data_IF_899009031445
#
_entry.id   IF_899009031445
#
_cell.length_a   1.000
_cell.length_b   1.000
_cell.length_c   1.000
_cell.angle_alpha   90.00
_cell.angle_beta   90.00
_cell.angle_gamma   90.00
#
_symmetry.space_group_name_H-M   'P 1'
#
loop_
_entity.id
_entity.type
_entity.pdbx_description
1 polymer ?
#
# COMPACT_ATOMS: atom_id res chain seq x y z
N UNK A 1 -14.20 -2.22 29.60
CA UNK A 1 -13.11 -2.53 28.92
C UNK A 1 -13.71 -3.05 27.30
N UNK A 2 -13.95 -3.95 27.22
CA UNK A 2 -14.53 -4.92 25.41
C UNK A 2 -14.63 -4.31 24.72
N UNK A 3 -15.88 -2.81 24.99
CA UNK A 3 -16.09 -2.63 24.25
C UNK A 3 -15.08 -1.74 23.16
N UNK A 4 -14.30 -1.20 24.36
CA UNK A 4 -13.05 -0.19 24.01
C UNK A 4 -12.12 -1.04 23.24
N UNK A 5 -11.65 -2.20 22.81
CA UNK A 5 -10.75 -3.49 22.40
C UNK A 5 -11.52 -3.77 20.85
N UNK A 6 -13.24 -3.67 20.96
CA UNK A 6 -13.65 -4.13 20.05
C UNK A 6 -13.84 -2.90 19.15
N UNK A 7 -13.99 -1.46 19.72
CA UNK A 7 -14.53 -0.62 18.58
C UNK A 7 -12.54 -0.59 18.12
N UNK A 8 -11.61 -0.16 18.89
CA UNK A 8 -10.15 0.10 17.87
C UNK A 8 -10.34 -1.47 17.30
N UNK A 9 -10.24 -2.74 17.41
CA UNK A 9 -9.93 -3.60 16.44
C UNK A 9 -10.93 -3.32 14.90
N UNK A 10 -11.40 -3.05 15.25
CA UNK A 10 -13.04 -2.87 14.31
C UNK A 10 -12.41 -1.66 13.52
N UNK A 11 -11.70 -0.36 14.04
CA UNK A 11 -11.56 0.78 13.78
C UNK A 11 -9.93 0.51 12.77
N UNK A 12 -8.86 -0.66 13.72
CA UNK A 12 -7.95 -0.14 13.05
C UNK A 12 -8.42 -1.68 11.69
N UNK A 13 -8.90 -2.61 11.95
CA UNK A 13 -9.60 -3.04 10.25
C UNK A 13 -9.92 -2.53 9.19
N UNK A 14 -11.16 -1.37 9.49
CA UNK A 14 -11.23 -0.36 8.58
C UNK A 14 -9.95 0.53 7.97
N UNK A 15 -9.14 0.66 8.87
CA UNK A 15 -8.12 1.54 8.54
C UNK A 15 -7.18 0.62 7.28
N UNK A 16 -6.77 -0.68 7.94
CA UNK A 16 -5.68 -1.54 7.22
C UNK A 16 -5.89 -1.77 5.83
N UNK A 17 -7.56 -2.01 5.77
CA UNK A 17 -8.54 -1.76 4.68
C UNK A 17 -8.01 -0.57 3.56
N UNK A 18 -7.72 0.41 4.42
CA UNK A 18 -7.98 1.51 3.32
C UNK A 18 -6.33 2.13 3.16
N UNK A 19 -4.89 1.36 3.95
CA UNK A 19 -3.84 1.86 4.02
C UNK A 19 -2.96 1.31 2.23
N UNK A 20 -3.78 0.94 1.25
CA UNK A 20 -3.56 0.25 -0.12
C UNK A 20 -4.23 1.51 -0.93
N UNK A 21 -4.65 2.41 -0.48
CA UNK A 21 -5.25 3.47 -1.63
C UNK A 21 -4.99 4.40 -1.41
N UNK A 22 -3.07 4.51 -2.36
CA UNK A 22 -2.70 5.81 -2.13
C UNK A 22 -2.31 6.19 -3.73
N UNK A 23 -1.67 7.30 -3.68
CA UNK A 23 -0.84 8.04 -5.42
C UNK A 23 0.79 7.73 -5.53
N UNK A 24 0.92 7.31 -6.33
CA UNK A 24 2.12 6.80 -6.85
C UNK A 24 3.06 8.12 -6.99
N UNK A 25 4.37 8.67 -5.85
CA UNK A 25 5.07 9.55 -5.52
C UNK A 25 5.73 10.24 -7.13
N UNK A 26 4.79 9.97 -8.60
CA UNK A 26 5.26 10.14 -9.83
C UNK A 26 3.75 10.77 -10.54
N UNK A 27 2.62 10.89 -9.47
CA UNK A 27 1.77 11.83 -9.65
C UNK A 27 1.41 13.11 -8.73
N UNK A 28 0.86 13.55 -9.49
CA UNK A 28 0.00 15.03 -8.74
C UNK A 28 -1.27 14.23 -7.85
N UNK A 29 -1.55 13.85 -6.87
CA UNK A 29 -2.23 13.88 -6.11
C UNK A 29 -3.62 15.49 -6.07
N UNK A 30 -4.83 14.79 -5.75
CA UNK A 30 -5.80 15.99 -5.77
C UNK A 30 -5.27 17.14 -4.86
N UNK A 31 -5.00 16.82 -3.61
CA UNK A 31 -4.48 17.30 -2.82
C UNK A 31 -3.38 18.26 -2.72
N UNK A 32 -2.69 18.30 -4.38
CA UNK A 32 -1.20 19.08 -4.58
C UNK A 32 0.32 18.39 -3.93
N UNK A 33 0.28 17.20 -4.02
CA UNK A 33 1.55 16.50 -3.85
C UNK A 33 1.67 16.67 -2.54
N UNK A 34 2.86 15.87 -2.43
CA UNK A 34 3.52 15.51 -1.13
C UNK A 34 3.66 16.77 -0.63
N UNK A 35 3.48 16.86 0.97
CA UNK A 35 3.40 18.18 1.95
C UNK A 35 5.08 17.94 2.07
N UNK A 36 5.65 17.03 2.33
CA UNK A 36 7.43 16.84 2.19
C UNK A 36 8.36 16.94 0.69
N UNK A 37 7.53 17.23 -0.08
CA UNK A 37 7.84 17.32 -1.31
C UNK A 37 8.97 18.58 -1.02
N UNK A 38 10.50 18.20 -1.23
CA UNK A 38 11.41 19.41 -1.13
C UNK A 38 11.73 20.17 0.33
N UNK A 39 11.19 19.10 1.18
CA UNK A 39 11.47 19.22 2.44
C UNK A 39 12.38 18.33 2.91
N UNK A 40 12.52 18.40 4.24
CA UNK A 40 13.41 17.22 5.27
C UNK A 40 12.46 16.73 5.36
N UNK A 41 12.92 15.25 5.83
CA UNK A 41 12.14 14.67 6.90
C UNK A 41 12.31 15.32 8.50
N UNK A 42 13.07 16.30 8.70
CA UNK A 42 12.67 16.89 9.72
C UNK A 42 11.40 17.62 10.03
N UNK A 43 10.76 17.95 8.53
CA UNK A 43 9.31 18.49 8.70
C UNK A 43 8.40 17.07 8.74
N UNK A 44 8.77 15.85 8.80
CA UNK A 44 7.49 15.36 9.11
C UNK A 44 7.60 15.27 10.70
N UNK A 45 6.32 14.56 10.92
CA UNK A 45 6.01 14.48 12.27
C UNK A 45 6.69 13.69 12.98
N UNK A 46 6.82 11.87 12.06
CA UNK A 46 7.28 11.15 12.37
C UNK A 46 8.00 9.93 11.44
N UNK A 47 9.24 9.37 11.24
CA UNK A 47 10.24 9.33 10.53
C UNK A 47 10.46 7.82 10.68
N UNK A 48 11.19 6.57 10.00
CA UNK A 48 11.79 5.92 10.23
C UNK A 48 12.40 5.30 9.13
N UNK A 49 13.91 4.89 9.28
CA UNK A 49 14.64 4.69 8.05
C UNK A 49 15.25 3.12 8.12
N UNK A 50 14.91 2.34 7.05
CA UNK A 50 15.53 0.74 7.42
C UNK A 50 16.44 0.90 5.79
N UNK A 51 18.01 0.51 6.60
CA UNK A 51 19.38 0.30 4.98
C UNK A 51 19.17 -0.90 5.28
N UNK A 52 19.52 -1.06 4.11
CA UNK A 52 20.11 -2.76 3.72
C UNK A 52 20.83 -2.85 2.80
N UNK A 53 21.75 -3.95 2.88
CA UNK A 53 22.70 -3.84 1.76
C UNK A 53 22.74 -4.95 0.58
N UNK A 54 22.52 -4.74 -0.15
CA UNK A 54 21.79 -5.73 -1.35
C UNK A 54 23.21 -6.47 -1.71
N UNK A 55 23.95 -6.88 -0.57
CA UNK A 55 25.03 -8.35 -1.31
C UNK A 55 25.02 -8.83 -2.63
N UNK A 56 25.19 -7.77 -3.18
CA UNK A 56 25.13 -8.33 -4.93
C UNK A 56 26.15 -7.80 -5.37
N UNK A 57 27.33 -9.06 -6.05
CA UNK A 57 28.62 -9.11 -6.78
C UNK A 57 28.34 -7.97 -7.71
N UNK A 58 28.67 -6.67 -7.99
CA UNK A 58 28.73 -5.92 -9.00
C UNK A 58 30.19 -6.45 -10.14
N UNK A 59 29.60 -7.32 -11.22
CA UNK A 59 30.76 -7.53 -12.47
C UNK A 59 31.13 -6.50 -12.65
N UNK A 60 32.60 -6.85 -14.11
CA UNK A 60 33.81 -5.74 -13.87
C UNK A 60 33.74 -4.59 -14.21
N UNK A 61 33.43 -3.96 -12.42
CA UNK A 61 34.22 -2.51 -12.40
C UNK A 61 35.29 -3.46 -11.75
N UNK A 62 36.28 -2.54 -12.03
CA UNK A 62 37.98 -2.97 -12.45
C UNK A 62 38.42 -2.73 -10.63
N UNK A 63 37.71 -2.25 -10.08
CA UNK A 63 38.36 -1.58 -8.71
C UNK A 63 37.71 -2.13 -7.85
N UNK A 64 36.41 -2.55 -7.25
CA UNK A 64 35.65 -2.55 -6.33
C UNK A 64 34.08 -3.10 -6.13
N UNK A 65 34.03 -3.84 -4.89
CA UNK A 65 32.31 -4.25 -4.83
C UNK A 65 31.41 -3.08 -4.28
N UNK A 66 30.47 -2.72 -4.89
CA UNK A 66 29.64 -1.80 -4.36
C UNK A 66 28.60 -2.34 -3.31
N UNK A 67 28.97 -1.85 -2.53
CA UNK A 67 28.45 -1.80 -0.97
C UNK A 67 27.33 -0.51 -0.67
N UNK A 68 27.32 -0.31 -1.60
CA UNK A 68 26.44 1.30 -1.63
C UNK A 68 24.71 0.98 -0.85
N UNK A 69 24.73 1.03 0.15
CA UNK A 69 23.80 0.72 1.13
C UNK A 69 22.55 1.40 0.28
N UNK A 70 20.73 0.77 -0.17
CA UNK A 70 19.79 1.22 -0.31
C UNK A 70 19.07 1.77 1.15
N UNK A 71 18.63 2.71 1.52
CA UNK A 71 17.60 2.88 2.07
C UNK A 71 16.11 2.89 2.04
N UNK A 72 15.00 2.52 2.71
CA UNK A 72 13.89 2.78 2.86
C UNK A 72 13.15 3.62 3.67
N UNK A 73 12.64 4.81 3.45
CA UNK A 73 11.91 5.52 4.66
C UNK A 73 10.32 5.75 4.82
N UNK A 74 10.07 5.35 5.59
CA UNK A 74 8.48 5.67 6.10
C UNK A 74 8.27 6.92 6.60
N UNK A 75 7.42 8.08 6.12
CA UNK A 75 7.23 9.21 7.32
C UNK A 75 5.77 9.55 7.54
N UNK A 76 5.47 10.24 8.60
CA UNK A 76 4.08 10.81 8.36
C UNK A 76 4.24 12.22 9.00
N UNK A 77 2.96 12.41 8.42
CA UNK A 77 2.67 14.18 8.25
C UNK A 77 1.46 14.35 8.48
N UNK A 78 0.96 15.74 9.69
CA UNK A 78 0.22 15.88 10.45
C UNK A 78 0.30 17.63 10.79
N UNK A 79 -0.07 18.52 10.33
CA UNK A 79 0.04 19.73 10.53
C UNK A 79 -0.30 19.92 11.87
N UNK A 80 0.28 20.76 12.79
CA UNK A 80 0.16 21.14 13.82
C UNK A 80 -1.06 21.83 14.23
N UNK A 81 -1.80 22.40 13.46
CA UNK A 81 -2.80 23.24 13.85
C UNK A 81 -3.23 23.71 12.33
N UNK A 82 -3.96 22.38 12.30
CA UNK A 82 -5.30 22.63 11.26
C UNK A 82 -6.26 23.45 11.08
N UNK A 83 -5.97 24.77 10.87
CA UNK A 83 -7.12 26.07 10.06
C UNK A 83 -7.32 25.31 8.92
N UNK A 84 -8.75 24.91 9.17
CA UNK A 84 -9.66 24.66 7.52
C UNK A 84 -9.55 24.31 6.64
N UNK A 85 -7.93 24.54 5.78
CA UNK A 85 -7.35 24.13 4.47
C UNK A 85 -6.25 23.55 4.61
N UNK A 86 -5.63 22.65 5.81
CA UNK A 86 -4.36 21.21 6.20
C UNK A 86 -5.07 20.42 6.41
N UNK A 87 -6.55 19.70 5.96
CA UNK A 87 -7.49 18.79 6.37
C UNK A 87 -6.71 17.27 6.71
N UNK A 88 -5.43 17.14 6.04
CA UNK A 88 -5.01 15.79 5.92
C UNK A 88 -3.48 15.33 6.55
N UNK A 89 -3.62 14.10 6.77
CA UNK A 89 -2.55 13.20 7.57
C UNK A 89 -2.05 13.00 5.84
N UNK A 90 -0.72 12.65 5.99
CA UNK A 90 0.24 11.97 4.69
C UNK A 90 1.00 11.07 5.33
N UNK A 91 1.30 9.79 4.57
CA UNK A 91 1.79 8.35 5.28
C UNK A 91 2.28 9.28 3.82
N UNK A 92 3.75 8.64 3.50
CA UNK A 92 4.92 8.41 2.32
C UNK A 92 5.86 7.68 2.62
N UNK A 93 6.18 6.75 1.21
CA UNK A 93 7.52 5.89 1.44
C UNK A 93 8.10 6.36 0.57
N UNK A 94 9.63 6.22 0.53
CA UNK A 94 10.68 6.71 -0.11
C UNK A 94 11.72 5.62 0.07
N UNK A 95 12.69 6.03 -1.01
CA UNK A 95 13.78 5.30 -1.35
C UNK A 95 15.09 6.28 -1.32
N UNK A 96 15.72 6.09 -0.60
CA UNK A 96 17.60 6.76 -1.27
C UNK A 96 18.13 5.23 -1.83
N UNK A 97 18.90 5.72 -2.75
CA UNK A 97 20.18 4.88 -3.41
C UNK A 97 21.39 5.56 -3.08
N UNK A 98 21.31 6.23 -2.18
CA UNK A 98 22.67 6.67 -1.50
C UNK A 98 23.61 7.30 -2.44
N UNK A 99 23.51 8.08 -3.76
CA UNK A 99 23.75 8.65 -4.57
C UNK A 99 24.27 7.99 -5.98
N UNK A 100 23.92 6.38 -5.91
CA UNK A 100 24.06 5.43 -6.91
C UNK A 100 22.53 5.80 -8.06
N UNK A 101 23.22 6.03 -9.30
CA UNK A 101 22.27 6.34 -10.40
C UNK A 101 21.28 5.27 -10.84
N UNK A 102 20.20 4.80 -10.04
CA UNK A 102 19.09 3.85 -10.77
C UNK A 102 18.73 4.70 -12.36
N UNK A 103 19.17 5.40 -12.41
CA UNK A 103 18.47 6.01 -13.74
C UNK A 103 19.00 5.90 -14.89
N UNK A 104 20.25 5.31 -14.72
CA UNK A 104 20.95 4.42 -15.83
C UNK A 104 21.21 3.27 -15.92
N UNK A 105 20.63 2.88 -17.00
CA UNK A 105 20.74 1.26 -17.17
C UNK A 105 21.85 0.48 -17.26
N UNK A 106 23.03 1.31 -17.89
CA UNK A 106 24.32 0.66 -17.95
C UNK A 106 25.26 0.86 -16.74
N UNK A 107 25.69 1.44 -15.76
CA UNK A 107 26.46 1.47 -14.58
C UNK A 107 26.01 0.70 -13.23
N UNK A 108 24.83 0.06 -13.28
CA UNK A 108 24.27 -0.24 -12.28
C UNK A 108 24.85 -2.09 -12.43
N UNK A 109 24.72 -2.41 -13.55
CA UNK A 109 24.91 -3.84 -14.40
C UNK A 109 23.35 -5.10 -13.55
N UNK A 110 22.86 -4.25 -12.74
CA UNK A 110 21.54 -5.22 -12.70
C UNK A 110 20.46 -4.40 -12.55
N UNK A 111 19.20 -4.82 -12.97
CA UNK A 111 17.65 -4.73 -12.79
C UNK A 111 16.94 -4.50 -11.50
N UNK A 112 16.07 -3.89 -10.70
CA UNK A 112 15.49 -4.11 -9.69
C UNK A 112 13.82 -3.82 -9.68
N UNK A 113 13.21 -4.37 -9.35
CA UNK A 113 12.12 -4.37 -8.57
C UNK A 113 11.72 -4.21 -7.24
N UNK A 114 10.59 -3.23 -6.65
CA UNK A 114 10.14 -3.44 -5.39
C UNK A 114 8.59 -3.93 -5.48
N UNK A 115 8.32 -4.72 -4.43
CA UNK A 115 6.95 -4.67 -4.25
C UNK A 115 6.80 -4.62 -2.77
N UNK A 116 5.30 -4.20 -2.63
CA UNK A 116 4.64 -3.78 -1.81
C UNK A 116 4.18 -4.70 -0.82
N UNK A 117 3.45 -5.86 0.20
CA UNK A 117 2.70 -6.71 0.43
C UNK A 117 1.64 -6.05 1.21
N UNK A 118 0.47 -6.51 0.69
CA UNK A 118 -1.12 -5.53 1.39
C UNK A 118 -1.52 -7.32 2.08
N UNK A 119 -2.67 -6.89 2.77
CA UNK A 119 -3.36 -7.75 3.27
C UNK A 119 -2.91 -8.20 4.79
N UNK A 120 -2.39 -7.53 5.37
CA UNK A 120 -1.49 -7.95 6.25
C UNK A 120 -2.33 -8.28 7.66
N UNK A 121 -3.06 -8.91 9.07
CA UNK A 121 -3.67 -8.80 10.01
C UNK A 121 -3.35 -7.43 10.49
N UNK A 122 -4.04 -7.34 11.18
CA UNK A 122 -4.05 -6.15 12.51
C UNK A 122 -2.88 -6.55 13.41
N UNK A 123 -3.17 -7.89 13.92
CA UNK A 123 -2.01 -8.95 14.72
C UNK A 123 -0.39 -8.66 14.14
N UNK A 124 -0.37 -8.93 13.05
CA UNK A 124 0.63 -9.05 12.26
C UNK A 124 0.95 -7.83 12.40
N UNK A 125 0.09 -6.47 11.94
CA UNK A 125 1.14 -5.03 12.19
C UNK A 125 1.40 -4.56 13.30
N UNK A 126 0.78 -4.90 14.68
CA UNK A 126 0.77 -4.90 16.00
C UNK A 126 2.26 -5.68 16.23
N UNK A 127 2.62 -6.79 15.76
CA UNK A 127 4.13 -7.63 15.94
C UNK A 127 5.25 -6.40 15.33
N UNK A 128 4.89 -5.71 14.01
CA UNK A 128 5.35 -4.77 13.63
C UNK A 128 5.81 -3.65 14.18
N UNK A 129 5.61 -3.68 15.67
CA UNK A 129 5.75 -2.22 16.45
C UNK A 129 7.49 -2.09 16.90
N UNK A 130 7.76 -3.29 16.82
CA UNK A 130 9.49 -3.71 17.29
C UNK A 130 9.94 -4.18 16.56
N UNK A 131 9.43 -3.94 14.87
CA UNK A 131 10.78 -4.21 14.07
C UNK A 131 11.72 -3.31 13.84
N UNK A 132 13.13 -3.90 13.45
CA UNK A 132 14.38 -2.96 13.58
C UNK A 132 14.35 -3.39 11.86
N UNK A 133 13.20 -3.30 11.38
CA UNK A 133 13.78 -3.59 9.64
C UNK A 133 13.70 -4.38 8.65
N UNK A 134 14.20 -5.67 9.75
CA UNK A 134 14.40 -6.69 8.79
C UNK A 134 13.16 -7.92 8.78
N UNK A 135 12.34 -7.11 9.60
CA UNK A 135 10.38 -7.88 8.85
C UNK A 135 10.19 -9.15 10.07
N UNK A 136 11.59 -9.68 11.24
CA UNK A 136 11.37 -10.82 11.97
C UNK A 136 10.36 -10.54 13.23
N UNK A 137 10.49 -9.86 13.68
CA UNK A 137 9.24 -9.49 14.30
C UNK A 137 8.10 -9.42 13.54
N UNK A 138 7.94 -9.10 13.07
CA UNK A 138 6.23 -8.59 12.14
C UNK A 138 5.98 -10.20 11.51
N UNK A 139 7.15 -10.70 10.75
CA UNK A 139 6.91 -12.04 9.73
C UNK A 139 7.64 -12.96 10.25
N UNK A 140 7.28 -14.51 10.53
CA UNK A 140 8.51 -15.60 10.36
C UNK A 140 9.42 -15.36 9.62
N UNK A 141 10.42 -16.27 9.72
CA UNK A 141 11.62 -16.40 9.07
C UNK A 141 10.96 -17.67 7.87
N UNK A 142 10.68 -18.57 8.35
CA UNK A 142 10.12 -19.17 7.05
C UNK A 142 9.22 -18.44 6.10
N UNK A 143 8.47 -17.75 7.07
CA UNK A 143 7.38 -16.76 5.54
C UNK A 143 8.22 -15.67 4.84
N UNK A 144 8.84 -14.99 5.38
CA UNK A 144 10.51 -14.05 4.92
C UNK A 144 10.89 -14.65 4.24
N UNK A 145 11.40 -16.26 4.11
CA UNK A 145 12.54 -16.83 3.16
C UNK A 145 11.96 -17.28 1.96
N UNK A 146 10.62 -17.60 2.24
CA UNK A 146 8.87 -18.33 1.72
C UNK A 146 8.87 -17.65 0.01
N UNK A 147 9.07 -16.13 0.79
CA UNK A 147 8.70 -14.72 -0.26
C UNK A 147 9.72 -14.74 -0.76
N UNK A 148 11.02 -14.27 -0.53
CA UNK A 148 12.29 -14.05 -0.86
C UNK A 148 12.47 -15.39 -2.23
N UNK A 149 12.20 -16.43 -1.70
CA UNK A 149 12.38 -17.82 -2.78
C UNK A 149 11.55 -17.58 -3.94
N UNK A 150 10.54 -17.51 -3.58
CA UNK A 150 9.47 -17.01 -4.59
C UNK A 150 9.25 -16.19 -5.72
N UNK A 151 9.79 -14.64 -5.39
CA UNK A 151 10.52 -13.83 -6.04
C UNK A 151 11.52 -13.81 -7.22
N UNK A 152 12.57 -14.75 -6.20
CA UNK A 152 13.61 -15.02 -6.83
C UNK A 152 13.80 -15.80 -7.92
N UNK A 153 13.13 -17.05 -7.54
CA UNK A 153 12.54 -17.33 -8.73
C UNK A 153 12.00 -17.49 -9.79
N UNK A 154 10.60 -16.67 -9.68
CA UNK A 154 10.23 -16.13 -10.65
C UNK A 154 10.78 -15.18 -11.47
N UNK A 155 11.70 -14.78 -10.41
CA UNK A 155 12.61 -13.90 -11.51
C UNK A 155 13.79 -14.29 -12.18
N UNK A 156 14.54 -15.29 -11.88
CA UNK A 156 15.06 -16.19 -12.39
C UNK A 156 14.42 -16.79 -14.03
N UNK A 157 13.34 -17.15 -13.60
CA UNK A 157 12.53 -17.95 -14.69
C UNK A 157 12.25 -16.92 -15.92
N UNK A 158 11.58 -15.46 -15.70
CA UNK A 158 11.62 -14.07 -16.66
C UNK A 158 12.84 -13.80 -17.02
N UNK A 159 13.71 -13.35 -16.45
CA UNK A 159 15.07 -13.04 -17.14
C UNK A 159 16.40 -13.98 -17.59
N UNK A 160 15.77 -15.16 -16.87
CA UNK A 160 16.88 -16.27 -17.24
C UNK A 160 18.30 -16.20 -16.18
N UNK A 161 18.97 -17.02 -16.21
CA UNK A 161 20.16 -17.10 -15.60
C UNK A 161 21.50 -16.59 -16.62
N UNK A 162 22.21 -15.40 -16.78
CA UNK A 162 23.19 -14.64 -17.17
C UNK A 162 22.91 -13.52 -18.36
N UNK A 163 23.66 -13.54 -19.48
CA UNK A 163 23.95 -12.64 -20.41
C UNK A 163 23.06 -13.27 -21.19
N UNK A 164 21.65 -14.72 -21.41
CA UNK A 164 20.83 -14.96 -22.60
C UNK A 164 19.63 -14.05 -21.99
N UNK A 165 19.10 -12.91 -21.02
CA UNK A 165 18.33 -12.21 -20.89
C UNK A 165 17.68 -11.47 -22.27
N UNK A 166 16.75 -12.49 -23.11
CA UNK A 166 15.92 -11.77 -24.37
C UNK A 166 14.73 -10.49 -23.73
N UNK A 167 15.31 -9.86 -22.92
CA UNK A 167 14.13 -8.90 -22.90
C UNK A 167 14.77 -7.14 -23.20
N UNK A 168 13.93 -6.39 -23.36
CA UNK A 168 14.11 -5.63 -23.94
C UNK A 168 14.13 -4.37 -22.76
N UNK A 169 14.99 -3.38 -23.44
CA UNK A 169 15.09 -1.66 -21.76
C UNK A 169 13.68 -1.53 -21.37
N UNK A 170 12.58 -1.89 -22.19
CA UNK A 170 11.09 -1.53 -21.90
C UNK A 170 10.43 -2.98 -20.99
N UNK A 171 10.83 -3.79 -20.88
CA UNK A 171 10.42 -5.07 -20.88
C UNK A 171 10.12 -5.07 -18.95
N UNK A 172 10.88 -4.30 -18.62
CA UNK A 172 11.46 -4.49 -16.79
C UNK A 172 9.94 -4.15 -16.50
N UNK A 173 8.93 -3.19 -16.44
CA UNK A 173 7.64 -2.60 -16.18
C UNK A 173 6.67 -4.36 -15.75
N UNK A 174 6.81 -4.93 -16.97
CA UNK A 174 5.95 -6.43 -17.56
C UNK A 174 6.60 -7.62 -16.87
N UNK A 175 7.89 -7.50 -16.09
CA UNK A 175 8.80 -8.45 -15.75
C UNK A 175 8.31 -7.98 -14.20
N UNK A 176 8.43 -6.79 -13.39
CA UNK A 176 8.01 -6.65 -12.35
C UNK A 176 6.33 -6.84 -12.09
N UNK A 177 5.65 -6.53 -12.92
CA UNK A 177 3.94 -7.29 -13.10
C UNK A 177 4.01 -8.38 -12.76
N UNK A 178 4.50 -9.41 -13.64
CA UNK A 178 4.89 -10.74 -13.89
C UNK A 178 5.21 -11.71 -12.75
N UNK A 179 6.43 -11.24 -11.59
CA UNK A 179 7.07 -11.49 -10.52
C UNK A 179 5.82 -11.43 -9.67
N UNK A 180 5.15 -10.25 -9.16
CA UNK A 180 4.02 -10.08 -8.55
C UNK A 180 2.65 -10.83 -8.58
N UNK A 181 2.33 -10.88 -10.05
CA UNK A 181 1.19 -11.63 -9.84
C UNK A 181 1.45 -13.31 -9.71
N UNK A 182 2.38 -14.02 -10.06
CA UNK A 182 3.20 -15.17 -9.94
C UNK A 182 3.36 -15.14 -8.26
N UNK A 183 4.37 -14.87 -7.93
CA UNK A 183 4.13 -14.77 -6.04
C UNK A 183 2.90 -14.63 -5.37
N UNK A 184 2.20 -13.43 -5.99
CA UNK A 184 0.44 -13.30 -5.33
C UNK A 184 -0.35 -14.81 -5.88
N UNK A 185 -0.14 -15.50 -6.79
CA UNK A 185 -0.80 -16.44 -7.34
C UNK A 185 -0.22 -17.82 -6.26
N UNK A 186 0.91 -18.05 -6.15
CA UNK A 186 1.32 -18.90 -5.52
C UNK A 186 2.32 -18.80 -3.91
N UNK A 187 1.41 -17.46 -3.54
CA UNK A 187 1.74 -16.95 -2.12
C UNK A 187 1.99 -18.33 -1.15
N UNK A 188 2.90 -17.72 -0.57
CA UNK A 188 3.48 -18.93 0.49
C UNK A 188 2.75 -19.49 1.75
N UNK A 189 2.28 -20.60 1.58
CA UNK A 189 1.22 -21.07 2.73
C UNK A 189 1.76 -20.69 4.15
N UNK A 190 3.12 -20.56 4.47
CA UNK A 190 4.09 -20.49 5.42
C UNK A 190 4.37 -18.77 6.00
N UNK A 191 3.66 -17.77 5.37
CA UNK A 191 2.57 -17.11 5.47
C UNK A 191 1.27 -16.66 5.60
N UNK A 192 -0.04 -17.78 5.60
CA UNK A 192 -1.11 -17.25 5.49
C UNK A 192 -1.23 -17.11 7.21
N UNK A 193 -0.33 -16.97 8.30
CA UNK A 193 -1.12 -16.71 9.72
C UNK A 193 -0.94 -15.61 9.77
N UNK A 194 -0.50 -14.43 8.84
CA UNK A 194 0.47 -13.26 8.58
C UNK A 194 -1.05 -12.66 8.17
N UNK A 195 -1.60 -13.05 7.13
CA UNK A 195 -2.29 -12.03 6.00
C UNK A 195 -3.96 -12.26 5.90
N UNK A 196 -4.69 -11.86 6.03
CA UNK A 196 -6.31 -11.82 5.89
C UNK A 196 -6.53 -12.39 4.38
N UNK A 197 -6.35 -13.86 4.12
CA UNK A 197 -6.36 -14.67 2.88
C UNK A 197 -5.06 -14.51 2.49
N UNK A 198 -5.05 -14.62 0.91
CA UNK A 198 -4.24 -14.98 0.21
C UNK A 198 -3.42 -13.56 0.10
N UNK A 199 -1.97 -13.23 0.74
CA UNK A 199 -1.32 -12.33 0.86
C UNK A 199 -1.15 -11.60 -1.08
N UNK A 200 -0.82 -10.43 -0.80
CA UNK A 200 -1.14 -9.59 -2.47
C UNK A 200 0.39 -9.17 -2.11
N UNK A 201 1.11 -9.04 -3.21
CA UNK A 201 2.40 -8.50 -3.70
C UNK A 201 1.82 -7.81 -5.29
N UNK A 202 1.84 -6.50 -4.92
CA UNK A 202 1.33 -5.25 -5.56
C UNK A 202 3.09 -4.75 -6.39
N UNK A 203 2.78 -4.94 -8.27
CA UNK A 203 3.94 -4.33 -8.71
C UNK A 203 3.66 -4.15 -10.03
N UNK A 204 3.97 -3.07 -10.63
CA UNK A 204 3.44 -2.71 -12.21
C UNK A 204 2.77 -1.24 -11.51
N UNK A 205 2.48 -1.15 -13.37
CA UNK A 205 1.29 0.10 -13.24
C UNK A 205 -0.11 -0.29 -12.98
N UNK A 206 -0.82 0.80 -12.78
CA UNK A 206 -0.65 1.87 -11.57
C UNK A 206 -0.17 1.68 -10.38
N UNK A 207 -0.14 0.55 -10.00
CA UNK A 207 0.14 -0.41 -8.34
C UNK A 207 1.12 0.21 -7.44
N UNK A 208 0.67 0.04 -6.43
CA UNK A 208 2.03 -0.08 -5.49
C UNK A 208 3.16 -1.01 -5.47
N UNK A 209 4.25 -0.66 -6.59
CA UNK A 209 5.54 -1.44 -6.93
C UNK A 209 5.77 -1.21 -8.38
N UNK A 210 6.89 -1.69 -8.79
CA UNK A 210 7.50 -1.65 -10.10
C UNK A 210 8.82 -1.31 -10.07
N UNK A 211 9.32 -1.45 -11.28
CA UNK A 211 10.83 -0.90 -11.63
C UNK A 211 11.62 0.41 -10.42
N UNK A 212 12.59 -0.16 -10.12
CA UNK A 212 13.61 0.69 -9.54
C UNK A 212 14.53 1.34 -10.20
N UNK A 213 14.62 0.11 -11.36
CA UNK A 213 16.24 0.67 -12.49
C UNK A 213 15.29 0.82 -13.90
N UNK A 214 15.95 1.36 -15.13
CA UNK A 214 14.99 1.64 -16.37
C UNK A 214 14.91 2.67 -16.47
N UNK A 215 14.57 3.26 -17.65
CA UNK A 215 14.12 4.31 -18.28
C UNK A 215 12.66 4.81 -17.84
N UNK A 216 11.88 3.50 -16.93
CA UNK A 216 10.30 3.65 -16.53
C UNK A 216 10.85 3.20 -15.07
N UNK A 217 11.66 3.66 -14.50
CA UNK A 217 12.39 3.44 -12.90
C UNK A 217 11.45 4.37 -12.31
N UNK A 218 10.75 3.92 -10.99
CA UNK A 218 9.92 4.98 -10.42
C UNK A 218 10.74 5.82 -9.72
N UNK A 219 12.05 5.73 -9.61
CA UNK A 219 12.91 6.49 -9.05
C UNK A 219 13.22 7.60 -10.14
N UNK A 220 13.58 7.59 -10.73
CA UNK A 220 13.27 8.50 -12.53
C UNK A 220 12.07 9.34 -12.55
N UNK A 221 11.21 8.49 -12.20
CA UNK A 221 9.34 9.82 -12.13
C UNK A 221 9.27 10.01 -10.99
N UNK A 222 9.77 9.63 -9.92
CA UNK A 222 9.61 10.39 -9.19
C UNK A 222 10.28 11.82 -9.12
N UNK A 223 9.09 12.96 -9.38
CA UNK A 223 9.42 14.19 -9.52
C UNK A 223 9.40 14.80 -7.60
N UNK A 224 9.03 14.44 -7.24
CA UNK A 224 9.53 14.65 -5.72
C UNK A 224 11.11 13.98 -4.68
N UNK A 225 11.51 15.03 -4.48
CA UNK A 225 12.64 14.56 -3.02
C UNK A 225 12.30 15.11 -2.13
N UNK A 226 13.76 14.46 -0.80
CA UNK A 226 13.33 14.93 0.46
C UNK A 226 15.18 14.50 0.98
N UNK A 227 15.89 15.56 1.34
CA UNK A 227 17.27 15.68 2.18
C UNK A 227 17.87 15.18 0.96
N UNK A 228 18.05 16.06 0.08
CA UNK A 228 18.73 15.66 -1.73
C UNK A 228 18.76 14.49 -1.93
N UNK A 229 18.20 12.91 -1.29
CA UNK A 229 18.71 11.63 -1.98
C UNK A 229 17.68 10.84 -1.84
N UNK A 230 16.56 11.17 -0.72
CA UNK A 230 15.09 10.25 -1.01
C UNK A 230 14.52 11.08 -2.27
N UNK A 231 14.02 9.74 -2.38
CA UNK A 231 12.83 10.13 -3.71
C UNK A 231 11.64 9.73 -3.11
N UNK A 232 10.66 9.93 -3.15
CA UNK A 232 8.83 9.37 -3.19
C UNK A 232 8.86 8.78 -4.12
N UNK A 233 7.85 7.26 -3.63
CA UNK A 233 7.52 6.25 -4.51
C UNK A 233 5.95 6.55 -4.58
N UNK A 234 5.72 6.52 -3.06
CA UNK A 234 4.12 6.62 -3.04
C UNK A 234 3.79 7.14 -1.79
N UNK A 235 2.61 8.21 -1.22
CA UNK A 235 1.79 8.88 -0.98
C UNK A 235 0.47 8.39 -0.60
N UNK A 236 -0.02 8.21 0.39
CA UNK A 236 -1.70 8.28 1.26
C UNK A 236 -1.57 9.29 1.97
N UNK A 237 -3.24 10.06 1.16
CA UNK A 237 -3.78 11.17 2.44
C UNK A 237 -5.00 10.68 2.79
N UNK A 238 -4.81 10.99 4.68
CA UNK A 238 -6.45 11.02 4.69
C UNK A 238 -6.74 11.94 5.51
N UNK A 239 -7.78 11.90 6.40
CA UNK A 239 -7.85 12.94 7.70
C UNK A 239 -7.25 13.32 8.17
N UNK A 240 -6.92 14.64 8.74
CA UNK A 240 -6.19 14.54 9.10
C UNK A 240 -6.84 14.85 10.95
N UNK A 241 -6.44 13.37 11.99
CA UNK A 241 -7.22 13.66 12.99
C UNK A 241 -6.12 12.39 13.83
N UNK A 242 -6.24 12.35 15.24
CA UNK A 242 -5.54 12.15 16.12
C UNK A 242 -5.45 10.51 15.72
N UNK A 243 -6.36 9.91 15.44
CA UNK A 243 -6.73 8.32 15.01
C UNK A 243 -6.19 7.92 13.89
N UNK A 244 -6.23 8.61 12.49
CA UNK A 244 -4.96 8.82 11.33
C UNK A 244 -3.81 8.87 11.77
N UNK A 245 -3.90 9.64 12.10
CA UNK A 245 -2.29 10.08 12.70
C UNK A 245 -1.66 9.44 13.50
N UNK A 246 -2.24 8.38 15.19
CA UNK A 246 -1.72 7.21 15.62
C UNK A 246 -1.66 5.84 14.29
N UNK A 247 -2.53 5.75 13.91
CA UNK A 247 -2.49 4.57 12.77
C UNK A 247 -1.76 4.74 12.11
N UNK A 248 -1.32 5.88 11.43
CA UNK A 248 -0.16 5.96 10.45
C UNK A 248 1.31 5.49 11.14
N UNK A 249 1.33 5.61 12.29
CA UNK A 249 2.69 5.35 13.21
C UNK A 249 2.82 4.06 13.32
N UNK A 250 1.32 3.26 13.31
CA UNK A 250 1.64 1.74 13.87
C UNK A 250 1.56 1.12 12.32
N UNK A 251 1.49 1.41 11.49
CA UNK A 251 1.32 0.91 9.97
C UNK A 251 2.70 0.53 9.59
N UNK A 252 2.84 -0.80 9.73
CA UNK A 252 3.93 -1.12 8.52
C UNK A 252 3.89 -1.73 7.54
N UNK A 253 5.40 -1.22 6.78
CA UNK A 253 4.93 -1.68 5.06
C UNK A 253 6.08 -2.87 5.22
N UNK A 254 6.00 -3.69 4.70
CA UNK A 254 6.90 -4.89 4.12
C UNK A 254 6.86 -5.01 2.70
N UNK A 255 8.38 -4.78 2.52
CA UNK A 255 8.44 -4.42 1.33
C UNK A 255 9.17 -5.62 0.80
N UNK A 256 8.94 -6.12 -0.50
CA UNK A 256 10.03 -7.12 -1.21
C UNK A 256 11.01 -6.51 -2.75
N UNK A 257 12.24 -6.15 -2.45
CA UNK A 257 13.36 -6.12 -3.17
C UNK A 257 13.50 -6.99 -3.86
N UNK A 258 13.42 -6.82 -5.29
CA UNK A 258 14.31 -8.03 -6.22
C UNK A 258 14.78 -7.41 -6.89
N UNK A 259 15.83 -7.65 -6.94
CA UNK A 259 17.35 -7.55 -7.92
C UNK A 259 17.78 -8.95 -8.47
N UNK A 260 17.72 -8.65 -10.28
CA UNK A 260 17.91 -9.62 -10.72
C UNK A 260 19.01 -9.10 -12.02
N UNK A 261 19.83 -9.84 -12.85
CA UNK A 261 20.42 -9.98 -13.79
C UNK A 261 19.82 -8.85 -14.79
N UNK A 262 20.51 -8.25 -15.59
CA UNK A 262 20.17 -7.44 -17.02
C UNK A 262 19.08 -7.76 -17.56
N UNK A 263 17.98 -7.49 -17.75
CA UNK A 263 16.98 -7.58 -18.98
C UNK A 263 17.55 -7.79 -20.33
N UNK A 264 18.91 -6.88 -20.64
CA UNK A 264 18.87 -6.50 -21.73
C UNK A 264 20.59 -7.48 -22.22
N UNK A 265 20.43 -8.60 -22.93
CA UNK A 265 21.97 -9.26 -23.62
C UNK A 265 22.73 -8.16 -23.78
N UNK A 266 22.92 -6.71 -24.52
CA UNK A 266 23.71 -5.97 -25.10
C UNK A 266 24.80 -5.54 -23.73
N UNK A 267 24.23 -5.89 -22.78
CA UNK A 267 24.80 -4.90 -21.24
C UNK A 267 26.03 -5.73 -20.53
N UNK A 268 26.70 -6.01 -19.59
CA UNK A 268 27.63 -6.53 -18.82
C UNK A 268 27.11 -7.01 -17.75
N UNK A 269 26.15 -8.19 -17.64
CA UNK A 269 25.76 -8.33 -16.53
C UNK A 269 26.44 -8.79 -15.05
N UNK A 270 26.16 -8.15 -14.40
CA UNK A 270 26.95 -8.11 -12.88
C UNK A 270 26.36 -9.25 -12.30
N UNK A 271 24.98 -9.32 -12.15
CA UNK A 271 24.72 -10.36 -10.98
C UNK A 271 24.51 -11.71 -11.46
N UNK A 272 24.97 -12.37 -11.27
CA UNK A 272 24.55 -14.44 -11.40
C UNK A 272 23.28 -14.55 -11.58
N UNK A 273 22.46 -14.17 -10.58
CA UNK A 273 21.52 -14.98 -10.09
C UNK A 273 20.32 -13.85 -9.57
N UNK A 274 19.24 -13.66 -9.73
CA UNK A 274 18.27 -13.03 -9.17
C UNK A 274 17.99 -13.16 -7.46
N UNK A 275 18.10 -12.15 -6.79
CA UNK A 275 18.08 -11.87 -5.28
C UNK A 275 16.60 -10.81 -4.73
N UNK A 276 16.15 -11.73 -3.70
CA UNK A 276 15.41 -10.79 -3.29
C UNK A 276 15.78 -10.19 -1.82
N UNK A 277 15.32 -9.23 -1.42
CA UNK A 277 15.57 -8.94 -0.24
C UNK A 277 14.27 -8.39 0.86
N UNK A 278 13.69 -8.82 1.54
CA UNK A 278 12.57 -8.27 2.11
C UNK A 278 12.88 -7.28 3.65
N UNK A 279 11.93 -5.96 3.79
CA UNK A 279 12.28 -5.05 4.45
C UNK A 279 10.99 -4.81 5.06
N UNK A 280 11.05 -4.10 6.39
CA UNK A 280 9.76 -3.53 7.28
C UNK A 280 10.06 -2.21 7.97
N UNK A 281 9.44 -1.28 6.74
CA UNK A 281 9.84 0.14 7.21
C UNK A 281 8.49 0.56 7.93
N UNK A 282 8.57 1.72 8.80
CA UNK A 282 7.62 2.56 9.69
C UNK A 282 8.27 3.43 10.11
N UNK A 283 7.08 4.57 10.45
CA UNK A 283 7.62 5.93 10.88
C UNK A 283 7.73 5.77 12.48
N UNK A 284 8.97 5.14 13.26
CA UNK A 284 8.70 5.34 14.73
C UNK A 284 9.30 6.46 15.24
N UNK A 285 10.21 7.29 14.97
CA UNK A 285 10.89 8.24 15.40
C UNK A 285 9.97 9.38 15.44
N UNK A 286 9.46 9.59 16.25
CA UNK A 286 8.88 11.15 16.46
C UNK A 286 9.77 12.34 16.44
N UNK A 287 9.69 13.81 15.44
CA UNK A 287 10.57 14.54 15.24
C UNK A 287 10.03 15.82 17.04
N UNK A 288 11.07 16.13 16.87
CA UNK A 288 10.70 17.27 18.47
C UNK A 288 9.87 18.13 18.30
N UNK A 289 8.82 18.48 19.12
CA UNK A 289 7.62 19.28 19.09
C UNK A 289 6.73 18.71 18.12
N UNK A 290 6.91 17.37 17.98
CA UNK A 290 5.65 16.24 17.63
C UNK A 290 4.78 15.61 18.30
N UNK A 291 3.18 15.71 18.16
CA UNK A 291 2.32 14.41 18.68
C UNK A 291 2.78 13.70 19.42
N UNK A 292 2.96 12.86 20.02
CA UNK A 292 3.46 11.91 20.38
C UNK A 292 2.40 10.42 20.38
N UNK A 293 2.66 9.67 19.10
CA UNK A 293 1.16 8.73 19.04
C UNK A 293 1.05 7.68 20.35
N UNK A 294 0.10 7.31 20.73
CA UNK A 294 -0.75 6.26 21.62
C UNK A 294 -0.10 4.90 21.16
N UNK A 295 0.55 4.56 22.29
CA UNK A 295 0.92 2.87 22.07
C UNK A 295 0.49 2.36 21.54
N UNK A 296 0.84 1.54 20.37
CA UNK A 296 0.05 0.90 20.16
C UNK A 296 -0.26 -0.74 21.11
N UNK A 297 -1.69 -1.04 20.43
CA UNK A 297 -2.09 -2.91 21.41
C UNK A 297 -0.96 -3.16 21.00
N UNK A 298 -0.65 -4.29 22.45
CA UNK A 298 -0.04 -5.63 22.41
C UNK A 298 -0.48 -6.66 21.35
N UNK A 299 0.15 -7.18 20.53
CA UNK A 299 -0.13 -8.29 19.77
C UNK A 299 -0.48 -9.22 20.28
N UNK A 300 -0.98 -9.84 20.05
CA UNK A 300 -1.41 -11.52 20.78
C UNK A 300 -0.57 -12.47 19.98
N UNK A 301 0.02 -13.27 20.73
CA UNK A 301 0.66 -14.56 20.31
C UNK A 301 0.50 -15.32 18.93
N UNK A 302 1.02 -15.56 17.85
CA UNK A 302 0.36 -16.34 17.10
C UNK A 302 0.62 -18.11 17.76
N UNK A 303 0.05 -18.46 18.00
CA UNK A 303 -0.33 -19.85 18.05
C UNK A 303 0.56 -20.85 16.97
N UNK A 304 1.69 -21.30 17.23
CA UNK A 304 2.42 -22.13 16.63
C UNK A 304 1.63 -23.11 16.36
N UNK A 305 0.67 -23.04 15.22
CA UNK A 305 0.26 -24.36 14.64
C UNK A 305 1.62 -25.80 14.38
N UNK A 306 1.66 -26.28 15.84
CA UNK A 306 3.13 -26.91 15.95
C UNK A 306 2.24 -28.42 15.32
N UNK A 307 3.45 -28.30 14.53
CA UNK A 307 3.45 -30.01 13.68
C UNK A 307 4.57 -30.35 14.58
N UNK A 308 4.04 -30.31 16.14
CA UNK A 308 4.77 -31.69 16.68
C UNK A 308 3.92 -32.85 16.32
N UNK A 309 5.08 -33.43 14.91
CA UNK A 309 4.45 -34.81 14.91
C UNK A 309 5.19 -35.60 16.54
N UNK A 310 4.29 -35.79 17.50
CA UNK A 310 4.42 -36.55 18.53
C UNK A 310 4.62 -37.97 18.18
N UNK A 311 5.71 -38.38 18.10
CA UNK A 311 6.38 -39.74 17.70
C UNK A 311 4.95 -40.58 18.53
N UNK A 312 4.49 -41.45 17.91
CA UNK A 312 3.49 -42.62 18.52
C UNK A 312 3.72 -42.80 20.12
N UNK A 313 2.84 -42.10 20.98
CA UNK A 313 2.89 -42.47 22.26
C UNK A 313 1.96 -43.95 22.08
N UNK A 314 2.39 -44.82 22.69
CA UNK A 314 1.56 -45.83 23.51
C UNK A 314 0.06 -46.15 23.95
N UNK A 315 -0.49 -46.93 23.61
CA UNK A 315 -2.19 -46.50 23.78
C UNK A 315 -2.44 -46.67 25.47
N UNK A 316 -2.00 -45.63 26.28
CA UNK A 316 -2.93 -45.64 27.45
C UNK A 316 -3.57 -44.45 27.44
N UNK A 317 -4.79 -44.85 27.60
CA UNK A 317 -6.08 -44.20 27.96
C UNK A 317 -5.79 -42.65 28.77
N UNK A 318 -5.75 -41.53 27.76
CA UNK A 318 -6.52 -40.59 28.84
C UNK A 318 -7.16 -39.13 27.77
N UNK A 319 -7.98 -38.80 27.93
CA UNK A 319 -9.10 -38.36 27.00
C UNK A 319 -8.50 -36.69 27.32
N UNK A 320 -7.79 -36.85 25.65
CA UNK A 320 -7.49 -35.37 25.32
C UNK A 320 -8.84 -33.88 25.41
N UNK A 321 -8.49 -32.91 25.37
CA UNK A 321 -9.41 -32.39 25.56
C UNK A 321 -8.62 -31.13 24.42
N UNK A 322 -9.44 -31.63 22.98
CA UNK A 322 -9.09 -30.09 22.00
C UNK A 322 -9.98 -29.00 22.60
N UNK A 323 -9.36 -27.49 22.30
CA UNK A 323 -9.84 -26.18 22.84
C UNK A 323 -10.17 -26.06 21.00
N UNK A 324 -11.24 -26.28 21.16
CA UNK A 324 -12.44 -25.91 20.08
C UNK A 324 -13.07 -25.04 20.21
N UNK A 325 -13.23 -23.95 19.86
CA UNK A 325 -13.51 -22.38 19.32
C UNK A 325 -15.00 -22.68 20.15
N UNK A 326 -15.70 -22.72 21.34
CA UNK A 326 -16.96 -22.58 22.14
C UNK A 326 -18.05 -22.31 20.86
N UNK A 327 -18.71 -23.78 20.53
CA UNK A 327 -19.68 -23.58 18.94
C UNK A 327 -20.35 -22.45 19.89
N UNK A 328 -21.04 -21.83 20.86
CA UNK A 328 -21.64 -20.93 21.20
C UNK A 328 -21.50 -19.51 20.50
N UNK A 329 -20.08 -18.77 20.35
CA UNK A 329 -19.51 -17.73 20.07
C UNK A 329 -19.87 -17.74 18.44
N UNK A 330 -19.51 -18.50 17.90
CA UNK A 330 -19.96 -18.48 16.30
C UNK A 330 -21.24 -18.72 15.89
N UNK A 331 -21.86 -19.30 16.74
CA UNK A 331 -23.67 -19.36 16.84
C UNK A 331 -24.08 -17.63 16.63
N UNK A 332 -23.55 -17.07 18.03
CA UNK A 332 -23.38 -15.63 18.29
C UNK A 332 -24.17 -14.84 17.03
N UNK A 333 -23.02 -14.51 16.66
CA UNK A 333 -22.50 -13.84 15.56
C UNK A 333 -23.26 -14.17 14.08
N UNK A 334 -23.88 -14.95 13.91
CA UNK A 334 -24.48 -15.47 12.81
C UNK A 334 -25.99 -15.06 12.80
N UNK A 335 -26.49 -15.12 14.19
CA UNK A 335 -27.88 -14.53 14.25
C UNK A 335 -27.59 -13.13 14.78
N UNK A 336 -26.81 -12.71 15.32
CA UNK A 336 -26.61 -10.94 14.91
C UNK A 336 -26.72 -10.49 13.43
N UNK A 337 -25.70 -11.11 12.57
CA UNK A 337 -25.61 -11.03 10.97
C UNK A 337 -27.19 -10.67 10.28
N UNK A 338 -28.08 -12.18 11.04
CA UNK A 338 -29.38 -12.20 10.15
C UNK A 338 -30.81 -11.13 10.70
N UNK A 339 -30.18 -10.71 12.11
CA UNK A 339 -31.25 -9.61 12.68
C UNK A 339 -30.48 -8.55 12.33
N UNK A 340 -29.45 -7.87 11.34
CA UNK A 340 -29.62 -6.36 11.72
C UNK A 340 -29.63 -6.74 10.14
N UNK A 341 -29.14 -7.68 9.07
CA UNK A 341 -29.70 -7.65 7.47
C UNK A 341 -31.51 -6.91 7.52
N UNK A 342 -31.88 -8.05 8.81
CA UNK A 342 -33.57 -7.71 8.96
C UNK A 342 -33.76 -6.18 8.95
N UNK A 343 -33.70 -5.41 9.67
CA UNK A 343 -33.32 -4.30 10.39
C UNK A 343 -33.29 -3.22 9.32
N UNK A 344 -31.89 -3.41 8.14
CA UNK A 344 -31.67 -2.04 7.32
C UNK A 344 -32.45 -2.83 6.29
N UNK A 345 -33.00 -3.84 5.88
CA UNK A 345 -34.02 -3.74 4.78
C UNK A 345 -35.15 -3.47 5.56
N UNK A 346 -35.87 -3.39 6.44
CA UNK A 346 -36.59 -3.13 7.13
C UNK A 346 -36.55 -1.53 6.95
N UNK A 347 -35.58 -0.92 7.21
CA UNK A 347 -35.61 0.50 7.42
C UNK A 347 -35.31 1.23 6.18
N UNK A 348 -34.69 0.19 5.16
CA UNK A 348 -34.87 0.53 3.43
C UNK A 348 -36.16 0.73 3.20
N UNK A 349 -37.09 0.02 3.56
CA UNK A 349 -38.55 -0.43 2.56
C UNK A 349 -39.21 0.74 3.52
N UNK A 350 -39.16 1.12 4.78
CA UNK A 350 -39.97 1.89 5.21
C UNK A 350 -39.43 3.52 4.78
N UNK A 351 -38.07 3.95 4.39
CA UNK A 351 -37.83 4.83 3.68
C UNK A 351 -38.19 5.40 1.95
N UNK A 352 -38.55 4.22 1.31
CA UNK A 352 -38.99 3.90 0.12
C UNK A 352 -40.17 4.24 -0.56
N UNK A 353 -40.89 3.62 0.91
CA UNK A 353 -42.24 4.08 0.81
C UNK A 353 -42.81 5.40 1.37
N UNK A 354 -42.37 5.78 2.05
CA UNK A 354 -42.10 7.37 2.54
C UNK A 354 -42.32 8.47 1.00
N UNK A 355 -41.13 8.56 0.27
CA UNK A 355 -40.60 8.81 -1.11
C UNK A 355 -42.14 8.47 -1.95
N UNK A 356 -42.31 7.57 -2.03
CA UNK A 356 -43.41 7.09 -3.22
C UNK A 356 -44.93 7.88 -2.96
N UNK A 357 -45.38 8.14 -1.44
CA UNK A 357 -46.29 9.04 -0.65
C UNK A 357 -46.51 10.23 -0.92
N UNK A 358 -45.60 11.26 -1.77
CA UNK A 358 -44.90 12.42 -1.79
C UNK A 358 -44.83 13.09 -3.20
N UNK A 359 -45.19 12.09 -3.90
CA UNK A 359 -45.39 12.27 -5.69
C UNK A 359 -47.11 13.03 -6.08
N UNK A 360 -48.08 12.51 -5.10
CA UNK A 360 -49.13 12.61 -5.28
C UNK A 360 -49.59 13.95 -4.85
N UNK A 361 -49.05 14.69 -3.89
CA UNK A 361 -49.15 15.82 -3.30
C UNK A 361 -48.79 17.21 -3.82
N UNK A 362 -47.96 17.01 -5.00
CA UNK A 362 -47.27 18.38 -5.69
C UNK A 362 -48.06 18.24 -6.85
N UNK A 363 -48.38 17.98 -7.42
CA UNK A 363 -49.50 17.80 -8.25
C UNK A 363 -50.57 18.91 -9.02
N UNK A 364 -51.02 19.60 -7.89
CA UNK A 364 -52.29 20.77 -8.18
C UNK A 364 -51.15 22.33 -7.85
N UNK A 365 -50.84 22.51 -8.12
CA UNK A 365 -50.79 24.37 -8.10
C UNK A 365 -49.26 24.47 -9.01
N UNK A 366 -49.73 25.18 -10.40
CA UNK A 366 -49.17 25.82 -11.19
C UNK A 366 -49.91 26.03 -13.08
N UNK A 367 -51.03 27.03 -13.03
CA UNK A 367 -51.47 27.73 -13.80
C UNK A 367 -50.79 29.04 -13.76
N UNK A 368 -50.23 29.55 -14.92
CA UNK A 368 -50.01 31.03 -15.17
C UNK A 368 -48.81 31.40 -15.34
N UNK A 369 -47.99 31.40 -16.10
CA UNK A 369 -47.98 32.62 -17.06
C UNK A 369 -47.06 32.20 -18.42
N UNK A 370 -47.67 32.58 -19.31
CA UNK A 370 -46.76 33.24 -20.55
C UNK A 370 -45.77 33.58 -20.45
N UNK A 371 -44.55 33.42 -21.48
CA UNK A 371 -43.89 34.51 -21.81
C UNK A 371 -42.99 33.94 -22.94
N UNK A 372 -43.13 34.05 -24.00
CA UNK A 372 -42.71 34.14 -25.31
C UNK A 372 -41.34 35.07 -25.71
N UNK A 373 -40.61 34.07 -25.69
CA UNK A 373 -39.32 34.99 -26.84
C UNK A 373 -38.69 33.90 -28.01
N UNK A 374 -38.78 34.75 -28.72
CA UNK A 374 -38.53 34.09 -30.08
C UNK A 374 -36.74 34.17 -30.05
N UNK A 375 -35.87 33.55 -31.24
CA UNK A 375 -34.93 34.09 -32.21
C UNK A 375 -33.80 33.03 -32.08
N UNK A 376 -33.81 31.42 -33.11
CA UNK A 376 -33.83 32.21 -34.35
C UNK A 376 -32.56 32.57 -35.00
N UNK A 377 -31.43 31.89 -35.03
CA UNK A 377 -30.07 31.99 -35.38
C UNK A 377 -29.98 30.51 -36.66
N UNK A 378 -30.00 30.95 -38.05
CA UNK A 378 -29.74 29.86 -39.20
C UNK A 378 -28.60 30.05 -39.54
N UNK A 379 -28.20 29.58 -40.59
CA UNK A 379 -27.04 30.38 -41.00
C UNK A 379 -25.48 29.27 -40.75
N UNK A 380 -25.08 28.40 -41.90
CA UNK A 380 -24.90 28.05 -43.35
C UNK A 380 -23.87 27.98 -43.99
N UNK A 381 -23.07 27.20 -44.68
CA UNK A 381 -22.50 26.72 -45.68
C UNK A 381 -20.90 26.26 -45.65
N UNK A 382 -20.40 25.30 -46.63
CA UNK A 382 -19.22 24.96 -46.85
C UNK A 382 -18.09 24.91 -46.25
N UNK A 383 -17.41 23.67 -46.93
CA UNK A 383 -17.00 23.24 -48.04
C UNK A 383 -15.51 22.43 -47.67
N UNK A 384 -15.15 21.50 -48.34
CA UNK A 384 -14.25 21.24 -48.73
C UNK A 384 -13.58 19.86 -48.36
N UNK A 385 -13.56 18.45 -49.24
CA UNK A 385 -13.21 17.27 -49.61
C UNK A 385 -11.43 17.33 -49.49
N UNK A 386 -11.05 16.86 -48.22
CA UNK A 386 -9.39 16.26 -48.69
C UNK A 386 -9.43 15.00 -48.05
N UNK A 387 -9.65 13.83 -49.62
CA UNK A 387 -8.76 12.61 -49.26
C UNK A 387 -7.49 12.27 -48.46
N UNK A 388 -7.49 11.87 -47.26
CA UNK A 388 -6.43 11.25 -46.94
C UNK A 388 -6.36 9.77 -46.21
N UNK A 389 -5.74 8.84 -46.90
CA UNK A 389 -6.02 7.17 -46.52
C UNK A 389 -5.38 6.93 -45.24
N UNK A 390 -5.69 5.70 -44.40
CA UNK A 390 -5.26 4.92 -43.64
C UNK A 390 -4.71 5.45 -42.69
N UNK A 391 -5.27 5.55 -41.32
CA UNK A 391 -4.74 5.32 -39.86
C UNK A 391 -5.83 4.60 -39.40
N UNK A 392 -5.70 3.22 -38.72
CA UNK A 392 -6.73 2.71 -38.10
C UNK A 392 -7.01 3.09 -36.83
N UNK A 393 -8.19 2.91 -36.26
CA UNK A 393 -8.49 3.04 -34.85
C UNK A 393 -7.60 2.10 -33.64
N UNK A 394 -7.05 3.57 -33.14
CA UNK A 394 -6.17 3.43 -31.79
C UNK A 394 -7.50 3.36 -31.01
N UNK A 395 -8.05 2.09 -30.58
CA UNK A 395 -8.94 1.87 -28.93
C UNK A 395 -7.99 2.85 -28.20
N UNK A 396 -7.99 3.81 -27.96
CA UNK A 396 -7.82 4.72 -26.52
C UNK A 396 -8.36 4.20 -25.51
N UNK A 397 -8.10 3.48 -24.79
CA UNK A 397 -8.41 2.22 -23.42
C UNK A 397 -9.09 3.77 -22.62
N UNK A 398 -10.27 3.85 -22.41
CA UNK A 398 -10.87 4.68 -21.14
C UNK A 398 -9.79 5.15 -20.34
N UNK A 399 -9.39 6.11 -19.65
CA UNK A 399 -8.90 6.43 -18.47
C UNK A 399 -10.16 6.79 -17.37
N UNK A 400 -10.10 5.31 -16.80
CA UNK A 400 -10.94 5.25 -15.61
C UNK A 400 -10.40 6.13 -14.37
N UNK A 401 -10.69 7.16 -14.47
CA UNK A 401 -9.85 8.02 -13.26
C UNK A 401 -11.01 8.10 -12.21
N UNK A 402 -11.59 6.80 -12.03
CA UNK A 402 -12.66 6.54 -10.78
C UNK A 402 -11.87 6.36 -9.52
N UNK A 403 -11.55 7.68 -8.51
CA UNK A 403 -11.15 7.43 -7.21
C UNK A 403 -11.76 7.38 -6.67
N UNK A 404 -12.05 6.58 -5.69
CA UNK A 404 -13.44 6.42 -4.61
C UNK A 404 -12.63 7.21 -3.87
N UNK A 405 -13.79 7.97 -3.10
CA UNK A 405 -13.73 9.30 -1.91
C UNK A 405 -14.94 8.65 -0.94
N UNK A 406 -14.33 8.19 -0.28
CA UNK A 406 -15.40 7.32 1.22
C UNK A 406 -15.66 7.85 2.57
N UNK A 407 -16.59 9.14 2.40
CA UNK A 407 -16.58 9.98 3.49
C UNK A 407 -16.79 8.83 4.48
N UNK A 408 -16.59 8.83 5.75
CA UNK A 408 -16.53 7.95 6.69
C UNK A 408 -17.04 8.91 8.06
N UNK A 409 -18.44 8.39 8.56
CA UNK A 409 -18.85 9.32 9.78
C UNK A 409 -18.47 9.13 10.60
N UNK A 410 -17.31 10.25 10.98
CA UNK A 410 -16.93 9.20 12.49
C UNK A 410 -17.43 10.88 13.61
N UNK A 411 -18.46 10.76 14.19
CA UNK A 411 -18.89 11.94 15.24
C UNK A 411 -18.82 10.91 16.83
N UNK A 412 -17.90 10.27 17.33
CA UNK A 412 -18.12 9.98 18.55
C UNK A 412 -16.78 9.99 19.40
N UNK A 413 -15.33 10.62 19.57
CA UNK A 413 -14.08 10.26 19.38
C UNK A 413 -13.77 12.35 20.12
N UNK A 414 -14.48 13.21 19.84
CA UNK A 414 -13.67 13.95 20.03
C UNK A 414 -13.65 14.79 21.18
N UNK A 415 -13.72 14.25 22.23
CA UNK A 415 -13.30 15.69 23.84
C UNK A 415 -12.69 13.98 24.65
N UNK A 416 -11.35 14.23 24.45
CA UNK A 416 -10.14 13.60 25.24
C UNK A 416 -9.15 15.30 25.00
N UNK A 417 -8.55 15.95 25.73
CA UNK A 417 -7.58 16.77 25.85
C UNK A 417 -6.07 15.72 25.77
N UNK A 418 -5.67 15.96 24.61
CA UNK A 418 -4.35 15.42 24.50
C UNK A 418 -3.39 16.67 25.03
N UNK A 419 -3.11 16.97 26.25
CA UNK A 419 -1.87 17.67 26.52
C UNK A 419 -0.66 17.23 25.91
N UNK A 420 0.10 18.82 25.71
CA UNK A 420 1.45 18.38 25.21
C UNK A 420 2.52 17.96 26.65
N UNK A 421 3.08 16.54 26.50
CA UNK A 421 4.09 16.91 27.23
C UNK A 421 5.60 17.38 26.99
N UNK A 422 5.86 18.12 27.42
CA UNK A 422 7.51 18.15 27.78
C UNK A 422 8.25 17.15 27.60
N UNK A 423 9.59 17.50 27.02
CA UNK A 423 10.29 16.59 27.17
C UNK A 423 11.17 16.65 28.04
N UNK A 424 11.94 16.04 28.81
CA UNK A 424 13.07 16.45 29.94
C UNK A 424 14.10 16.88 28.98
N UNK A 425 14.83 17.98 29.29
CA UNK A 425 15.84 18.61 28.95
C UNK A 425 17.36 17.95 28.94
#
# INVERSE_FOLDING_TARGET
>A
MLFKTLALAALLQGIAAQIGVGVPGSSNSLYGGSRLCNHSFADANTTGIVTFNPAIAQGQQTSGSFSSPVSWAATNFQPFNAVENSSHSEFSLWISTNGVNYTDNFGLGFDACYFRLSNLLVNTVLRGQDDDGTCSSTLNKACINDLQNAASTYAIQLVGAGSASNLTANSLPGVCSSIAEKTTRNFPSSCAVFFDGPGRLSGGLPDYGGPLTGPHSLIKTSQCTSNSSFRLLWSQFEAANPGTYAIGNWVIDPLLTTFMPIADSTRPVTLSLAKSIMSCVRAKNVNSGSVIPPVAPTATPIGTAGNDTTAAPNPASATAQTGMLSGGAIAGVVIGAAAGVALLLGLFFLVRRSRVAEKDRVGQHSSTSENENSSLVDGGRHGHAAEVDGHGPMVEAPHTNGYYEMQVPLTELQEKNFEPKELPA
#
